data_IF_087775370386
#
_entry.id   IF_087775370386
#
_cell.length_a   1.000
_cell.length_b   1.000
_cell.length_c   1.000
_cell.angle_alpha   90.00
_cell.angle_beta   90.00
_cell.angle_gamma   90.00
#
_symmetry.space_group_name_H-M   'P 1'
#
loop_
_entity.id
_entity.type
_entity.pdbx_description
1 polymer ?
#
# COMPACT_ATOMS: atom_id res chain seq x y z
N UNK A 1 -8.19 53.79 12.95
CA UNK A 1 -8.43 52.79 12.29
C UNK A 1 -7.91 52.34 11.33
N UNK A 2 -6.23 51.74 12.31
CA UNK A 2 -5.69 51.04 11.01
C UNK A 2 -4.80 49.80 11.51
N UNK A 3 -5.24 49.26 12.58
CA UNK A 3 -4.65 47.53 13.28
C UNK A 3 -5.45 46.75 12.55
N UNK A 4 -6.66 46.89 11.89
CA UNK A 4 -7.86 45.70 11.77
C UNK A 4 -7.56 45.26 9.83
N UNK A 5 -6.90 46.13 9.41
CA UNK A 5 -6.85 45.85 8.25
C UNK A 5 -5.06 45.30 7.92
N UNK A 6 -4.27 46.11 8.47
CA UNK A 6 -2.94 45.29 8.90
C UNK A 6 -2.96 43.57 9.12
N UNK A 7 -4.13 43.42 9.74
CA UNK A 7 -4.44 41.76 10.14
C UNK A 7 -4.95 40.84 9.30
N UNK A 8 -6.07 41.41 8.54
CA UNK A 8 -6.35 40.76 7.44
C UNK A 8 -5.47 40.14 6.64
N UNK A 9 -5.00 41.34 5.95
CA UNK A 9 -2.87 41.07 5.03
C UNK A 9 -1.97 40.42 5.89
N UNK A 10 -1.39 40.17 6.99
CA UNK A 10 -0.99 39.19 7.79
C UNK A 10 -1.54 37.68 7.76
N UNK A 11 -2.97 37.80 7.96
CA UNK A 11 -3.37 36.40 7.70
C UNK A 11 -3.74 36.05 5.94
N UNK A 12 -3.23 36.99 5.13
CA UNK A 12 -3.61 36.24 3.79
C UNK A 12 -2.16 35.71 3.20
N UNK A 13 -1.31 36.64 4.00
CA UNK A 13 0.16 35.92 3.50
C UNK A 13 0.61 34.97 3.83
N UNK A 14 -0.22 34.43 5.27
CA UNK A 14 -0.05 33.05 5.82
C UNK A 14 -0.63 31.87 5.36
N UNK A 15 -1.49 32.58 4.49
CA UNK A 15 -2.58 31.23 3.88
C UNK A 15 -1.80 31.47 2.50
N UNK A 16 -1.68 31.90 2.01
CA UNK A 16 -0.51 31.72 0.83
C UNK A 16 0.96 31.24 0.88
N UNK A 17 1.47 31.31 1.89
CA UNK A 17 2.82 30.27 2.06
C UNK A 17 2.67 29.25 2.78
N UNK A 18 1.37 28.68 3.23
CA UNK A 18 1.48 27.63 3.36
C UNK A 18 0.53 26.69 1.93
N UNK A 19 0.18 27.05 1.72
CA UNK A 19 0.19 26.67 -0.15
C UNK A 19 0.84 26.80 -1.00
N UNK A 20 1.93 27.60 -0.76
CA UNK A 20 3.18 27.27 -1.58
C UNK A 20 3.87 26.15 -1.09
N UNK A 21 4.13 26.29 0.14
CA UNK A 21 5.15 25.04 0.77
C UNK A 21 4.24 23.93 0.26
N UNK A 22 3.51 23.85 0.42
CA UNK A 22 2.66 22.45 0.41
C UNK A 22 2.77 21.83 -1.00
N UNK A 23 2.74 23.08 -2.27
CA UNK A 23 2.86 22.53 -3.58
C UNK A 23 4.26 22.40 -3.73
N UNK A 24 5.11 23.01 -2.98
CA UNK A 24 6.70 22.96 -3.58
C UNK A 24 7.40 21.27 -2.61
N UNK A 25 6.71 20.87 -1.58
CA UNK A 25 7.11 19.64 -1.07
C UNK A 25 6.31 18.64 -2.03
N UNK A 26 5.14 18.72 -2.31
CA UNK A 26 4.34 18.10 -3.65
C UNK A 26 5.15 17.63 -4.45
N UNK A 27 5.72 18.75 -5.23
CA UNK A 27 6.45 18.82 -6.40
C UNK A 27 8.01 18.11 -6.29
N UNK A 28 8.50 18.64 -5.13
CA UNK A 28 9.58 17.78 -4.78
C UNK A 28 9.69 16.53 -4.13
N UNK A 29 8.88 16.01 -3.72
CA UNK A 29 8.36 14.06 -3.72
C UNK A 29 7.95 14.03 -4.74
N UNK A 30 6.98 14.36 -5.76
CA UNK A 30 6.91 13.61 -6.81
C UNK A 30 8.37 13.65 -7.85
N UNK A 31 9.22 14.66 -7.74
CA UNK A 31 10.34 14.42 -8.93
C UNK A 31 11.37 12.92 -7.44
N UNK A 32 11.80 13.72 -6.49
CA UNK A 32 12.42 12.34 -5.96
C UNK A 32 11.71 10.92 -5.94
N UNK A 33 10.16 10.31 -5.95
CA UNK A 33 9.91 9.63 -6.14
C UNK A 33 9.77 8.67 -7.93
N UNK A 34 10.66 10.05 -8.24
CA UNK A 34 10.69 9.67 -9.97
C UNK A 34 12.03 8.96 -10.07
N UNK A 35 12.72 9.33 -9.75
CA UNK A 35 14.56 9.00 -9.59
C UNK A 35 14.58 7.73 -8.65
N UNK A 36 13.48 7.34 -7.84
CA UNK A 36 13.66 6.06 -6.89
C UNK A 36 13.13 4.92 -7.46
N UNK A 37 12.47 4.96 -8.67
CA UNK A 37 11.91 4.09 -9.97
C UNK A 37 13.19 3.58 -10.22
N UNK A 38 13.72 2.52 -10.39
CA UNK A 38 14.47 1.81 -11.47
C UNK A 38 14.14 0.70 -12.19
N UNK A 39 13.32 0.32 -11.36
CA UNK A 39 12.86 -1.24 -11.94
C UNK A 39 11.45 -1.95 -11.05
N UNK A 40 11.17 -3.21 -11.32
CA UNK A 40 10.00 -3.80 -10.99
C UNK A 40 10.50 -4.03 -9.45
N UNK A 41 11.51 -4.38 -8.96
CA UNK A 41 12.23 -4.34 -7.39
C UNK A 41 11.11 -3.34 -6.75
N UNK A 42 10.95 -1.93 -7.10
CA UNK A 42 10.40 -0.73 -6.83
C UNK A 42 9.34 -0.31 -6.69
N UNK A 43 7.88 -1.69 -6.97
CA UNK A 43 7.39 -1.72 -7.37
C UNK A 43 5.89 -2.85 -6.52
N UNK A 44 5.22 -2.66 -5.94
CA UNK A 44 4.16 -3.67 -5.22
C UNK A 44 3.26 -3.89 -6.02
N UNK A 45 2.80 -5.35 -6.18
CA UNK A 45 1.58 -5.84 -6.47
C UNK A 45 0.97 -6.70 -5.41
N UNK A 46 -0.27 -6.21 -5.87
CA UNK A 46 -1.39 -6.95 -5.29
C UNK A 46 -1.60 -7.99 -5.59
N UNK A 47 -1.51 -9.40 -5.01
CA UNK A 47 -1.70 -10.91 -5.79
C UNK A 47 -2.85 -11.58 -5.24
N UNK A 48 -3.55 -12.03 -6.55
CA UNK A 48 -4.23 -13.24 -6.04
C UNK A 48 -4.22 -14.45 -6.71
N UNK A 49 -4.96 -15.34 -6.81
CA UNK A 49 -5.33 -16.67 -7.14
C UNK A 49 -6.18 -16.30 -8.64
N UNK A 50 -5.43 -16.79 -9.58
CA UNK A 50 -5.94 -16.80 -10.98
C UNK A 50 -7.37 -16.95 -11.54
N UNK A 51 -7.96 -17.64 -10.32
CA UNK A 51 -9.32 -18.02 -10.59
C UNK A 51 -10.55 -17.08 -10.02
N UNK A 52 -9.87 -16.11 -9.05
CA UNK A 52 -10.38 -14.67 -8.30
C UNK A 52 -10.94 -13.80 -9.69
N UNK A 53 -12.08 -13.36 -9.94
CA UNK A 53 -12.81 -13.32 -10.91
C UNK A 53 -12.32 -11.15 -10.71
N UNK A 54 -11.99 -10.82 -9.93
CA UNK A 54 -11.38 -9.76 -9.90
C UNK A 54 -9.88 -9.30 -10.79
N UNK A 55 -9.76 -8.10 -11.39
CA UNK A 55 -8.89 -7.63 -12.54
C UNK A 55 -8.34 -6.56 -12.34
N UNK A 56 -9.30 -5.85 -11.20
CA UNK A 56 -8.97 -4.26 -10.85
C UNK A 56 -9.70 -4.12 -9.36
N UNK A 57 -9.13 -3.26 -8.88
CA UNK A 57 -9.39 -3.33 -7.38
C UNK A 57 -8.77 -1.31 -6.90
N UNK A 58 -9.79 -0.79 -6.17
CA UNK A 58 -9.53 0.57 -5.66
C UNK A 58 -8.55 0.32 -4.12
N UNK A 59 -8.15 1.71 -4.20
CA UNK A 59 -7.15 1.50 -2.89
C UNK A 59 -7.64 1.68 -1.80
N UNK A 60 -9.18 2.05 -2.03
CA UNK A 60 -9.95 2.28 -0.85
C UNK A 60 -10.59 0.74 0.03
N UNK A 61 -10.79 -0.10 -1.42
CA UNK A 61 -11.16 -1.39 -1.02
C UNK A 61 -10.22 -2.39 -0.40
N UNK A 62 -8.44 -2.11 -1.22
CA UNK A 62 -7.43 -2.49 -0.45
C UNK A 62 -7.80 -2.01 1.08
N UNK A 63 -7.55 -0.98 1.13
CA UNK A 63 -8.09 -0.22 2.97
C UNK A 63 -8.99 -1.07 3.62
N UNK A 64 -9.58 -1.05 3.04
CA UNK A 64 -11.21 -2.06 3.49
C UNK A 64 -11.05 -3.66 4.22
N UNK A 65 -10.30 -4.22 2.89
CA UNK A 65 -9.99 -5.53 3.25
C UNK A 65 -9.02 -6.12 3.90
N UNK A 66 -8.04 -5.29 4.08
CA UNK A 66 -7.17 -5.27 4.69
C UNK A 66 -7.54 -4.86 6.38
N UNK A 67 -8.00 -3.99 6.58
CA UNK A 67 -8.95 -3.71 7.78
C UNK A 67 -9.86 -4.70 8.35
N UNK A 68 -10.43 -5.61 7.76
CA UNK A 68 -11.44 -6.68 7.97
C UNK A 68 -12.76 -5.53 7.70
N UNK A 69 -12.73 -4.56 7.29
CA UNK A 69 -14.02 -3.62 6.87
C UNK A 69 -14.93 -4.66 5.92
N UNK A 70 -14.25 -5.02 4.63
CA UNK A 70 -14.81 -5.64 3.66
C UNK A 70 -13.84 -7.73 4.25
N UNK A 71 -14.96 -8.11 4.27
CA UNK A 71 -14.08 -9.36 4.28
C UNK A 71 -14.61 -10.51 3.85
N UNK A 72 -15.65 -10.61 2.68
CA UNK A 72 -15.37 -11.56 1.75
C UNK A 72 -15.54 -10.74 -0.15
N UNK A 73 -15.51 -11.51 -1.08
CA UNK A 73 -15.23 -11.49 -2.26
C UNK A 73 -16.85 -11.59 -2.54
N UNK A 74 -16.86 -10.72 -4.10
CA UNK A 74 -18.63 -10.91 -4.50
C UNK A 74 -19.01 -12.12 -4.30
N UNK A 75 -18.05 -13.42 -4.47
CA UNK A 75 -18.72 -14.35 -4.45
C UNK A 75 -18.91 -15.53 -2.88
N UNK A 76 -19.34 -13.95 -1.94
CA UNK A 76 -19.18 -14.58 -0.51
C UNK A 76 -18.17 -15.86 0.45
N UNK A 77 -17.11 -15.60 -0.67
CA UNK A 77 -16.00 -16.71 0.14
C UNK A 77 -15.06 -15.54 1.29
N UNK A 78 -14.93 -16.05 1.97
CA UNK A 78 -13.95 -14.85 3.12
C UNK A 78 -12.67 -14.97 2.61
N UNK A 79 -11.89 -13.79 2.82
CA UNK A 79 -10.76 -13.19 2.31
C UNK A 79 -9.86 -13.76 2.74
N UNK A 80 -8.55 -13.59 3.12
CA UNK A 80 -7.54 -14.72 3.37
C UNK A 80 -5.99 -13.67 3.16
N UNK A 81 -6.24 -12.08 3.97
CA UNK A 81 -4.59 -11.60 3.97
C UNK A 81 -4.16 -12.00 4.52
N UNK A 82 -2.96 -11.94 3.24
CA UNK A 82 -1.54 -12.23 3.47
C UNK A 82 -0.75 -11.11 4.09
N UNK A 83 0.00 -10.57 4.99
CA UNK A 83 0.92 -9.69 5.38
C UNK A 83 2.61 -10.05 5.12
N UNK A 84 3.47 -9.42 5.16
CA UNK A 84 4.98 -9.38 5.65
C UNK A 84 5.29 -9.32 7.18
N UNK A 85 6.09 -9.50 7.44
CA UNK A 85 6.50 -9.17 8.77
C UNK A 85 6.98 -7.89 9.31
N UNK A 86 7.18 -7.47 10.33
CA UNK A 86 6.82 -5.41 10.45
C UNK A 86 8.43 -5.09 9.87
N UNK A 87 9.00 -4.13 9.86
CA UNK A 87 10.03 -3.20 9.54
C UNK A 87 10.37 -4.36 8.73
N UNK A 88 10.06 -4.89 7.14
CA UNK A 88 10.30 -5.46 6.34
C UNK A 88 10.04 -3.55 5.21
N UNK A 89 10.61 -3.36 3.87
CA UNK A 89 10.37 -2.27 2.87
C UNK A 89 8.94 -2.68 2.42
N UNK A 90 8.89 -3.70 2.07
CA UNK A 90 7.29 -4.63 1.72
C UNK A 90 5.90 -3.74 2.74
N UNK A 91 6.57 -4.36 3.78
CA UNK A 91 5.84 -3.84 4.60
C UNK A 91 5.47 -2.27 4.64
N UNK A 92 6.29 -1.99 5.29
CA UNK A 92 6.28 -0.57 5.21
C UNK A 92 5.83 0.50 4.29
N UNK A 93 6.21 0.05 3.41
CA UNK A 93 5.68 0.97 1.71
C UNK A 93 3.92 0.48 1.77
N UNK A 94 3.51 -0.94 2.03
CA UNK A 94 2.23 -1.33 1.39
C UNK A 94 1.47 -0.07 3.01
N UNK A 95 2.08 -0.42 3.76
CA UNK A 95 1.36 0.30 4.83
C UNK A 95 1.28 1.81 4.77
N UNK A 96 2.18 2.54 4.56
CA UNK A 96 2.43 3.84 4.21
C UNK A 96 1.53 3.97 2.92
N UNK A 97 1.67 3.34 2.30
CA UNK A 97 0.95 3.73 0.92
C UNK A 97 -0.83 3.60 1.01
N UNK A 98 -0.82 2.52 1.88
CA UNK A 98 -3.02 2.25 1.62
C UNK A 98 -3.26 2.55 2.88
N UNK A 99 -2.82 2.64 4.37
CA UNK A 99 -3.08 2.98 5.36
C UNK A 99 -2.64 4.75 6.15
N UNK A 100 -1.71 5.33 5.41
CA UNK A 100 -0.73 6.37 5.61
C UNK A 100 -0.24 6.35 7.15
N UNK A 101 0.07 4.91 7.23
CA UNK A 101 0.50 4.31 8.47
C UNK A 101 1.38 3.56 8.20
N UNK A 102 2.83 3.71 8.84
CA UNK A 102 3.80 2.53 9.02
C UNK A 102 4.03 1.45 9.56
N UNK A 103 4.23 0.41 9.47
CA UNK A 103 3.95 -0.73 10.02
C UNK A 103 3.50 -0.90 11.01
N UNK A 104 4.40 -0.30 12.06
CA UNK A 104 4.48 -0.32 13.53
C UNK A 104 3.01 0.01 13.93
N UNK A 105 2.27 0.70 13.75
CA UNK A 105 1.42 1.77 13.74
C UNK A 105 0.30 1.11 13.41
N UNK A 106 0.44 0.08 12.16
CA UNK A 106 -0.83 -0.96 12.14
C UNK A 106 -0.25 -1.97 12.91
N UNK A 107 0.61 -2.62 13.41
CA UNK A 107 0.71 -3.98 14.06
C UNK A 107 -0.43 -2.92 15.81
N UNK A 108 0.45 -2.40 16.29
CA UNK A 108 -0.53 -1.26 17.18
C UNK A 108 -2.03 -1.29 16.74
N UNK A 109 -2.45 -0.98 16.13
CA UNK A 109 -4.03 -1.47 15.48
C UNK A 109 -4.41 -2.45 15.96
N UNK A 110 -3.73 -3.32 15.08
CA UNK A 110 -4.38 -5.07 15.23
C UNK A 110 -4.71 -5.39 17.13
N UNK A 111 -3.28 -5.05 17.50
CA UNK A 111 -3.28 -5.50 18.89
C UNK A 111 -4.52 -4.76 19.82
N UNK A 112 -4.63 -3.32 19.57
CA UNK A 112 -5.93 -2.73 20.26
C UNK A 112 -7.42 -3.08 19.75
N UNK A 113 -7.24 -3.83 18.38
CA UNK A 113 -8.61 -4.57 18.03
C UNK A 113 -8.75 -5.42 18.94
N UNK A 114 -7.49 -6.51 18.41
CA UNK A 114 -7.55 -7.67 19.07
C UNK A 114 -8.08 -7.59 20.95
N UNK A 115 -7.55 -6.65 21.36
CA UNK A 115 -7.06 -6.33 22.99
C UNK A 115 -9.04 -5.95 23.37
N UNK A 116 -9.61 -5.67 22.21
CA UNK A 116 -10.88 -5.12 22.65
C UNK A 116 -12.19 -5.84 22.06
N UNK A 117 -11.63 -6.97 21.79
CA UNK A 117 -12.29 -8.33 21.75
C UNK A 117 -12.95 -8.59 20.73
N UNK A 118 -12.49 -7.98 19.42
CA UNK A 118 -13.40 -7.69 18.29
C UNK A 118 -13.18 -8.99 17.31
N UNK A 119 -14.06 -9.65 17.19
CA UNK A 119 -13.82 -11.21 16.45
C UNK A 119 -13.04 -10.84 14.95
N UNK A 120 -12.33 -9.86 14.56
CA UNK A 120 -11.43 -9.51 13.50
C UNK A 120 -10.21 -10.01 13.67
N UNK A 121 -9.95 -11.19 12.54
CA UNK A 121 -8.60 -11.43 12.56
C UNK A 121 -8.00 -10.92 11.97
N UNK A 122 -6.81 -10.36 12.47
CA UNK A 122 -5.28 -9.74 11.69
C UNK A 122 -4.72 -10.21 10.41
N UNK A 123 -4.37 -9.64 9.40
CA UNK A 123 -3.62 -10.49 8.19
C UNK A 123 -2.32 -11.51 8.72
N UNK A 124 -2.66 -12.35 8.14
CA UNK A 124 -1.78 -13.69 8.91
C UNK A 124 0.04 -13.10 7.81
N UNK A 125 1.04 -13.39 8.93
CA UNK A 125 2.29 -13.25 8.29
C UNK A 125 3.03 -14.18 7.61
N UNK A 126 3.55 -13.67 6.33
CA UNK A 126 4.69 -14.83 5.96
C UNK A 126 5.84 -14.05 5.42
N UNK A 127 6.61 -14.33 5.87
CA UNK A 127 7.75 -14.19 5.85
C UNK A 127 9.07 -14.00 4.33
N UNK A 128 8.66 -14.55 3.42
CA UNK A 128 9.00 -14.55 1.85
C UNK A 128 8.18 -14.68 0.78
N UNK A 129 8.46 -14.13 -0.22
CA UNK A 129 7.46 -14.40 -1.20
C UNK A 129 7.16 -15.03 -2.26
N UNK A 130 8.25 -16.56 -2.12
CA UNK A 130 7.73 -17.77 -2.90
C UNK A 130 7.09 -18.45 -1.63
N UNK A 131 6.95 -18.09 -0.31
CA UNK A 131 5.77 -18.94 0.68
C UNK A 131 4.44 -18.14 0.32
N UNK A 132 4.30 -17.07 0.14
CA UNK A 132 3.16 -16.25 -0.21
C UNK A 132 2.58 -16.78 -1.01
N UNK A 133 3.10 -16.67 -2.53
CA UNK A 133 2.52 -17.33 -3.67
C UNK A 133 2.48 -18.75 -3.75
N UNK A 134 3.07 -19.59 -2.62
CA UNK A 134 2.46 -20.96 -2.73
C UNK A 134 1.15 -21.05 -2.03
N UNK A 135 0.57 -20.34 -1.30
CA UNK A 135 0.06 -20.15 0.07
C UNK A 135 -1.34 -19.69 -0.92
N UNK A 136 -1.08 -18.66 -1.55
CA UNK A 136 -2.22 -17.81 -2.67
C UNK A 136 -2.61 -18.96 -3.98
N UNK A 137 -1.51 -19.63 -4.29
CA UNK A 137 -1.53 -20.82 -5.51
C UNK A 137 -2.57 -21.67 -4.67
N UNK A 138 -2.46 -22.33 -3.44
CA UNK A 138 -3.39 -23.50 -3.29
C UNK A 138 -5.00 -22.70 -2.21
N UNK A 139 -4.62 -21.55 -2.25
CA UNK A 139 -5.98 -20.66 -1.06
C UNK A 139 -6.57 -19.59 -1.98
N UNK A 140 -8.02 -19.68 -2.83
CA UNK A 140 -7.94 -19.41 -4.47
C UNK A 140 -8.84 -17.78 -3.44
N UNK A 141 -8.84 -17.65 -2.30
CA UNK A 141 -9.69 -16.89 -1.69
C UNK A 141 -8.60 -15.72 -1.04
N UNK A 142 -7.46 -16.30 -0.70
CA UNK A 142 -6.09 -15.61 -0.45
C UNK A 142 -5.74 -14.45 -1.49
N UNK A 143 -5.41 -13.53 -0.63
CA UNK A 143 -4.54 -11.62 -1.04
C UNK A 143 -3.52 -11.90 -0.66
N UNK A 144 -2.02 -11.48 -1.05
CA UNK A 144 -1.26 -10.73 -1.02
C UNK A 144 -0.59 -9.63 -1.28
N UNK A 145 0.80 -8.74 -1.38
CA UNK A 145 0.94 -8.39 -2.49
C UNK A 145 2.99 -8.78 -1.92
N UNK A 146 3.49 -8.20 -3.60
CA UNK A 146 4.88 -8.43 -3.27
C UNK A 146 5.73 -7.60 -4.05
N UNK A 147 6.98 -7.49 -4.19
CA UNK A 147 7.68 -6.56 -5.18
C UNK A 147 7.56 -7.57 -6.41
N UNK A 148 7.39 -6.78 -7.99
CA UNK A 148 6.78 -7.23 -8.65
C UNK A 148 8.01 -7.81 -9.49
N UNK A 149 9.68 -7.78 -9.83
CA UNK A 149 10.48 -8.74 -9.99
C UNK A 149 10.23 -9.82 -9.19
N UNK A 150 10.31 -9.87 -7.54
CA UNK A 150 9.54 -11.09 -7.31
C UNK A 150 8.19 -11.85 -7.89
N UNK A 151 7.35 -11.84 -8.13
CA UNK A 151 6.25 -12.19 -8.86
C UNK A 151 6.78 -12.42 -10.33
N UNK A 152 7.58 -11.87 -11.29
CA UNK A 152 7.59 -12.09 -12.72
C UNK A 152 9.15 -13.28 -12.45
N UNK A 153 9.80 -13.06 -11.41
CA UNK A 153 11.00 -13.83 -11.05
C UNK A 153 10.33 -15.78 -11.27
N UNK A 154 9.10 -15.59 -10.22
CA UNK A 154 8.55 -16.92 -9.58
C UNK A 154 7.24 -17.52 -10.83
N UNK A 155 7.01 -16.50 -11.32
CA UNK A 155 5.97 -16.46 -12.24
C UNK A 155 6.17 -17.33 -13.67
N UNK A 156 7.44 -16.67 -14.58
CA UNK A 156 8.67 -17.42 -15.37
C UNK A 156 8.47 -19.02 -14.99
N UNK A 157 8.77 -19.48 -14.19
CA UNK A 157 8.80 -20.93 -13.94
C UNK A 157 7.33 -21.80 -13.95
N UNK A 158 6.30 -21.19 -14.14
CA UNK A 158 4.88 -21.54 -14.54
C UNK A 158 3.91 -22.74 -13.29
N UNK A 159 4.75 -22.39 -12.08
CA UNK A 159 4.63 -23.41 -11.10
C UNK A 159 3.13 -22.49 -10.13
N UNK A 160 2.87 -21.68 -9.78
CA UNK A 160 1.83 -20.52 -9.49
C UNK A 160 1.06 -20.49 -10.20
N UNK A 161 -0.87 -20.77 -10.04
CA UNK A 161 -1.88 -20.22 -10.78
C UNK A 161 -2.19 -18.85 -9.51
N UNK A 162 -1.37 -18.04 -10.24
CA UNK A 162 -1.59 -16.46 -9.36
C UNK A 162 -1.71 -15.39 -10.94
N UNK A 163 -2.22 -14.50 -10.46
CA UNK A 163 -2.07 -12.93 -11.19
C UNK A 163 -1.96 -11.92 -10.37
N UNK A 164 -1.37 -10.73 -10.68
CA UNK A 164 -2.09 -9.93 -9.92
C UNK A 164 -2.99 -8.97 -10.48
N UNK A 165 -3.55 -7.87 -9.41
CA UNK A 165 -4.55 -6.71 -10.24
C UNK A 165 -4.28 -5.79 -10.44
N UNK A 166 -5.07 -4.78 -11.36
CA UNK A 166 -5.12 -3.10 -11.65
C UNK A 166 -5.45 -2.62 -10.84
N UNK A 167 -4.83 -1.68 -10.28
CA UNK A 167 -4.77 -0.43 -9.07
C UNK A 167 -5.63 0.77 -10.02
N UNK A 168 -7.00 1.35 -9.60
CA UNK A 168 -7.34 2.10 -10.06
C UNK A 168 -7.86 2.26 -12.15
N UNK A 169 -7.85 0.91 -12.29
CA UNK A 169 -7.32 0.66 -13.94
C UNK A 169 -5.87 0.68 -14.77
N UNK A 170 -4.93 0.79 -13.42
CA UNK A 170 -3.82 0.97 -14.22
C UNK A 170 -2.96 -0.36 -13.55
N UNK A 171 -2.27 -0.68 -14.57
CA UNK A 171 -1.50 -2.15 -14.48
C UNK A 171 -0.15 -2.00 -13.81
N UNK A 172 0.65 -2.82 -13.08
CA UNK A 172 1.61 -2.41 -12.15
C UNK A 172 2.99 -2.54 -13.07
N UNK A 173 3.57 -1.45 -13.83
CA UNK A 173 4.77 -1.53 -14.70
C UNK A 173 5.79 -0.20 -14.09
N UNK A 174 6.88 -0.16 -15.00
CA UNK A 174 7.79 0.60 -14.38
C UNK A 174 7.52 2.24 -14.92
N UNK A 175 6.79 2.21 -16.37
CA UNK A 175 6.25 3.31 -16.86
C UNK A 175 5.03 3.95 -16.37
N UNK A 176 4.02 3.33 -15.63
CA UNK A 176 2.89 3.50 -15.30
C UNK A 176 3.35 4.31 -13.47
N UNK A 177 4.23 3.52 -13.32
CA UNK A 177 5.15 3.84 -12.03
C UNK A 177 5.64 5.27 -11.89
N UNK A 178 6.73 5.67 -12.70
CA UNK A 178 7.48 6.81 -13.28
C UNK A 178 6.32 7.76 -13.13
N UNK A 179 5.49 7.18 -13.91
CA UNK A 179 4.70 8.43 -14.04
C UNK A 179 3.37 8.46 -12.81
N UNK A 180 3.81 8.41 -11.90
CA UNK A 180 3.05 8.52 -10.86
C UNK A 180 1.36 7.97 -11.26
N UNK A 181 0.82 7.24 -12.23
CA UNK A 181 -0.65 6.34 -12.27
C UNK A 181 -0.19 5.25 -11.52
N UNK A 182 0.26 4.56 -11.08
CA UNK A 182 0.21 3.43 -10.45
C UNK A 182 1.01 3.27 -9.10
N UNK A 183 -0.03 3.14 -7.97
CA UNK A 183 0.14 3.86 -6.61
C UNK A 183 0.89 2.80 -5.70
N UNK A 184 1.63 2.03 -5.67
CA UNK A 184 2.03 0.63 -4.89
C UNK A 184 3.28 0.83 -5.13
N UNK A 185 4.52 1.90 -4.68
CA UNK A 185 5.80 1.98 -4.61
C UNK A 185 6.95 1.77 -3.47
N UNK A 186 7.76 0.83 -3.59
CA UNK A 186 8.34 0.77 -2.79
C UNK A 186 9.26 1.88 -1.85
N UNK A 187 9.55 2.22 -0.34
CA UNK A 187 10.11 3.19 0.12
C UNK A 187 11.25 2.28 0.43
N UNK A 188 12.59 2.39 -0.17
CA UNK A 188 13.41 2.29 0.34
C UNK A 188 14.34 2.80 1.33
N UNK A 189 13.53 3.95 2.05
CA UNK A 189 13.59 4.71 3.48
C UNK A 189 12.71 4.30 4.70
N UNK A 190 13.36 2.73 5.39
CA UNK A 190 12.77 2.61 6.40
C UNK A 190 12.65 3.99 8.03
N UNK A 191 11.47 4.53 7.77
CA UNK A 191 11.51 6.02 8.48
C UNK A 191 12.21 4.81 9.90
N UNK A 192 12.59 5.45 10.62
CA UNK A 192 13.07 5.18 11.94
C UNK A 192 11.99 5.08 12.70
N UNK A 193 11.49 4.36 13.59
CA UNK A 193 9.99 4.09 14.44
C UNK A 193 10.42 5.60 14.98
N UNK A 194 9.38 6.23 14.70
CA UNK A 194 8.68 7.59 15.75
C UNK A 194 9.30 7.24 16.93
N UNK A 195 10.24 7.71 17.50
CA UNK A 195 10.07 7.96 19.17
C UNK A 195 9.31 8.74 19.85
N UNK A 196 8.04 7.64 20.52
CA UNK A 196 7.39 8.39 20.99
C UNK A 196 7.85 9.10 22.31
#
# INVERSE_FOLDING_TARGET
MSKIILFILLSFIFFMASGCQNLYVNKTLSKITKEAISGDQDILVLVVHQKNPIENIEKNEIKAIYLKKERYWNNKDEIFCLDFPRETEERESFSDSVFEKNSYLMQKHWIQIIERGYPARKPMEIGRANRMLAFIHRNPNAIGYMRLSHYKYFKKNKQYKVKFLKIHGTEANVENAKNGQYPLIVNHRIKAPLSL
#
